data_IF_083844670598
#
_entry.id   IF_083844670598
#
_cell.length_a   1.000
_cell.length_b   1.000
_cell.length_c   1.000
_cell.angle_alpha   90.00
_cell.angle_beta   90.00
_cell.angle_gamma   90.00
#
_symmetry.space_group_name_H-M   'P 1'
#
loop_
_entity.id
_entity.type
_entity.pdbx_description
1 polymer ?
#
# COMPACT_ATOMS: atom_id res chain seq x y z
N UNK A 1 -5.96 -11.17 22.28
CA UNK A 1 -4.53 -11.83 21.36
C UNK A 1 -4.08 -10.03 21.30
N UNK A 2 -3.71 -9.83 22.14
CA UNK A 2 -3.11 -8.00 22.15
C UNK A 2 -1.40 -8.15 21.20
N UNK A 3 -1.78 -8.06 19.93
CA UNK A 3 -0.21 -7.48 19.41
C UNK A 3 -0.62 -5.90 19.66
N UNK A 4 0.52 -5.61 20.71
CA UNK A 4 1.44 -4.19 21.13
C UNK A 4 2.17 -3.88 20.06
N UNK A 5 1.42 -3.08 18.78
CA UNK A 5 2.96 -2.66 17.78
C UNK A 5 3.66 -1.74 18.27
N UNK A 6 4.71 -1.85 18.21
CA UNK A 6 6.01 -0.88 18.25
C UNK A 6 6.61 -0.05 17.47
N UNK A 7 6.90 0.97 17.45
CA UNK A 7 7.62 2.17 16.31
C UNK A 7 8.55 1.04 15.67
N UNK A 8 7.65 1.07 14.21
CA UNK A 8 8.42 0.53 13.46
C UNK A 8 7.90 -0.61 12.81
N UNK A 9 6.32 -0.86 12.99
CA UNK A 9 5.37 -1.85 13.29
C UNK A 9 4.84 -2.54 11.22
N UNK A 10 5.87 -4.25 10.74
CA UNK A 10 5.47 -4.61 10.06
C UNK A 10 4.13 -5.07 9.87
N UNK A 11 3.16 -4.81 9.00
CA UNK A 11 1.60 -4.78 9.54
C UNK A 11 1.53 -6.32 8.96
N UNK A 12 1.41 -7.35 10.30
CA UNK A 12 1.45 -8.69 9.92
C UNK A 12 0.45 -9.30 9.64
N UNK A 13 -0.69 -8.46 9.07
CA UNK A 13 -1.87 -9.61 8.35
C UNK A 13 -2.58 -8.31 7.08
N UNK A 14 -1.11 -8.32 5.91
CA UNK A 14 -1.39 -7.46 4.64
C UNK A 14 -1.46 -8.97 3.97
N UNK A 15 -2.77 -9.48 3.68
CA UNK A 15 -2.92 -10.55 2.96
C UNK A 15 -2.92 -9.77 1.13
N UNK A 16 -1.95 -10.26 0.35
CA UNK A 16 -2.26 -9.62 -1.34
C UNK A 16 -2.78 -10.27 -1.87
N UNK A 17 -4.17 -10.17 -2.43
CA UNK A 17 -4.85 -10.84 -3.31
C UNK A 17 -4.73 -10.37 -5.23
N UNK A 18 -3.74 -11.34 -5.60
CA UNK A 18 -3.77 -10.56 -7.19
C UNK A 18 -4.48 -10.90 -8.01
N UNK A 19 -5.96 -10.83 -7.88
CA UNK A 19 -7.18 -10.96 -8.63
C UNK A 19 -7.60 -9.28 -9.09
N UNK A 20 -6.72 -8.40 -8.61
CA UNK A 20 -7.37 -6.99 -8.81
C UNK A 20 -6.45 -6.29 -10.34
N UNK A 21 -6.35 -5.24 -10.10
CA UNK A 21 -5.66 -4.41 -11.24
C UNK A 21 -4.61 -4.67 -11.13
N UNK A 22 -3.91 -4.46 -9.94
CA UNK A 22 -2.39 -3.99 -9.93
C UNK A 22 -1.60 -5.66 -10.19
N UNK A 23 -1.79 -6.68 -11.00
CA UNK A 23 -1.49 -7.97 -11.10
C UNK A 23 -0.15 -7.89 -11.27
N UNK A 24 0.75 -7.03 -12.29
CA UNK A 24 2.52 -6.79 -11.76
C UNK A 24 2.77 -6.32 -11.10
N UNK A 25 2.58 -5.79 -9.86
CA UNK A 25 3.13 -4.85 -8.83
C UNK A 25 4.34 -6.05 -7.82
N UNK A 26 5.50 -5.57 -7.52
CA UNK A 26 6.26 -6.05 -7.07
C UNK A 26 6.22 -5.54 -5.41
N UNK A 27 5.59 -6.52 -4.73
CA UNK A 27 5.58 -5.31 -2.91
C UNK A 27 7.54 -5.22 -3.06
N UNK A 28 7.63 -3.70 -2.28
CA UNK A 28 8.86 -3.20 -2.27
C UNK A 28 8.81 -3.18 -0.56
N UNK A 29 8.09 -2.04 -0.16
CA UNK A 29 7.68 -2.16 1.92
C UNK A 29 6.40 -1.30 2.03
N UNK A 30 6.68 -0.90 2.92
CA UNK A 30 5.16 -0.45 3.67
C UNK A 30 5.51 0.40 4.89
N UNK A 31 5.10 1.61 5.01
CA UNK A 31 5.08 2.37 5.66
C UNK A 31 3.48 2.93 6.83
N UNK A 32 3.49 2.53 7.69
CA UNK A 32 1.86 2.64 8.87
C UNK A 32 2.26 4.48 9.36
N UNK A 33 1.58 5.19 8.35
CA UNK A 33 1.73 6.60 8.65
C UNK A 33 0.72 6.90 10.08
N UNK A 34 -0.34 6.06 10.44
CA UNK A 34 -1.35 6.34 11.04
C UNK A 34 -1.97 5.31 11.63
N UNK A 35 -2.49 5.03 12.78
CA UNK A 35 -2.78 3.61 13.03
C UNK A 35 -3.85 3.01 11.95
N UNK A 36 -5.15 3.98 11.38
CA UNK A 36 -5.98 4.03 10.27
C UNK A 36 -5.35 4.49 8.70
N UNK A 37 -3.69 4.36 8.76
CA UNK A 37 -3.36 5.01 6.91
C UNK A 37 -2.17 4.25 7.20
N UNK A 38 -1.82 3.48 6.33
CA UNK A 38 -0.69 2.94 5.85
C UNK A 38 -0.46 3.17 4.34
N UNK A 39 1.06 2.95 4.04
CA UNK A 39 1.46 3.52 2.65
C UNK A 39 2.13 2.13 2.12
N UNK A 40 1.94 1.71 0.93
CA UNK A 40 2.50 0.31 0.30
C UNK A 40 3.26 1.24 -0.80
N UNK A 41 4.68 0.68 -0.53
CA UNK A 41 5.69 1.18 -1.75
C UNK A 41 5.31 -0.32 -2.92
N UNK A 42 5.32 0.03 -4.19
CA UNK A 42 5.65 -1.20 -5.11
C UNK A 42 6.23 -0.80 -6.60
N UNK A 43 6.64 -1.75 -7.20
CA UNK A 43 7.08 -1.08 -8.40
C UNK A 43 6.69 -2.33 -9.52
N UNK A 44 6.15 -1.72 -10.09
CA UNK A 44 5.08 -2.61 -11.61
C UNK A 44 6.40 -3.10 -12.49
N UNK A 45 6.51 -4.67 -12.25
CA UNK A 45 7.50 -5.60 -13.08
C UNK A 45 7.90 -5.26 -14.69
N UNK A 46 7.13 -5.09 -15.47
CA UNK A 46 7.04 -4.83 -16.91
C UNK A 46 7.57 -3.59 -17.16
N UNK A 47 7.46 -2.49 -16.54
CA UNK A 47 6.79 -1.29 -17.22
C UNK A 47 8.41 -0.53 -15.97
N UNK A 48 8.64 -0.93 -15.04
CA UNK A 48 9.03 -0.05 -13.64
C UNK A 48 8.86 0.87 -13.12
N UNK A 49 7.56 1.05 -13.02
CA UNK A 49 6.89 2.63 -12.90
C UNK A 49 6.94 2.27 -11.35
N UNK A 50 7.17 2.91 -10.22
CA UNK A 50 6.81 3.13 -8.58
C UNK A 50 5.65 3.34 -9.02
N UNK A 51 4.78 2.36 -7.39
CA UNK A 51 3.49 2.99 -7.57
C UNK A 51 3.35 2.98 -5.54
N UNK A 52 2.73 3.93 -5.52
CA UNK A 52 2.38 3.99 -4.00
C UNK A 52 0.61 4.01 -3.76
N UNK A 53 0.33 3.30 -2.75
CA UNK A 53 -1.09 2.91 -2.08
C UNK A 53 -1.07 3.60 -0.86
N UNK A 54 -1.68 4.47 -0.93
CA UNK A 54 -2.41 5.06 0.31
C UNK A 54 -3.70 3.91 0.94
N UNK A 55 -3.56 3.02 2.53
CA UNK A 55 -4.47 2.17 2.60
C UNK A 55 -4.98 3.52 3.67
N UNK A 56 -6.87 3.15 3.60
CA UNK A 56 -7.20 3.84 4.75
C UNK A 56 -7.98 2.84 5.76
N UNK A 57 -8.09 2.33 6.67
CA UNK A 57 -9.10 1.34 7.71
C UNK A 57 -10.32 2.33 7.97
N UNK A 58 -11.13 1.13 7.88
CA UNK A 58 -12.68 1.89 8.47
C UNK A 58 -13.17 0.71 7.93
N UNK A 59 -14.57 0.68 9.06
CA UNK A 59 -15.48 -0.47 9.15
C UNK A 59 -14.35 -2.14 9.35
N UNK A 60 -13.49 -2.32 9.76
CA UNK A 60 -12.56 -3.23 10.19
C UNK A 60 -11.74 -3.68 9.06
N UNK A 61 -11.30 -3.23 7.50
CA UNK A 61 -11.02 -3.60 7.21
C UNK A 61 -10.06 -2.60 6.08
N UNK A 62 -9.14 -2.70 5.44
CA UNK A 62 -8.33 -1.78 5.10
C UNK A 62 -8.61 -1.70 3.20
N UNK A 63 -8.89 -0.26 2.91
CA UNK A 63 -8.98 -0.01 1.24
C UNK A 63 -8.33 0.92 1.34
N UNK A 64 -7.94 0.87 -0.47
CA UNK A 64 -7.52 1.92 -1.30
C UNK A 64 -8.16 3.29 -1.05
N UNK A 65 -7.18 4.14 -0.33
CA UNK A 65 -7.89 5.87 -0.36
C UNK A 65 -7.10 6.43 -1.36
N UNK A 66 -5.97 6.10 -1.69
CA UNK A 66 -5.66 6.75 -3.26
C UNK A 66 -4.44 5.42 -3.47
N UNK A 67 -4.15 5.99 -4.70
CA UNK A 67 -3.11 5.68 -5.64
C UNK A 67 -2.34 7.05 -6.19
N UNK A 68 -0.93 6.62 -6.01
CA UNK A 68 0.21 7.40 -6.85
C UNK A 68 1.29 6.61 -7.51
N UNK A 69 1.47 7.28 -8.35
CA UNK A 69 2.16 6.38 -9.73
C UNK A 69 3.76 7.53 -9.97
N UNK A 70 5.38 6.92 -10.21
CA UNK A 70 5.66 8.18 -10.08
C UNK A 70 6.20 7.69 -11.43
N UNK A 71 6.20 8.95 -12.24
CA UNK A 71 6.70 9.32 -13.49
C UNK A 71 7.51 10.58 -13.47
N UNK A 72 7.39 11.78 -13.72
CA UNK A 72 8.54 12.69 -13.13
C UNK A 72 8.50 13.29 -12.09
N UNK A 73 7.60 12.71 -11.19
CA UNK A 73 7.13 13.16 -9.72
C UNK A 73 5.81 11.98 -9.27
N UNK A 74 5.90 12.17 -7.84
CA UNK A 74 4.20 11.71 -7.35
C UNK A 74 3.33 12.03 -8.10
N UNK A 75 2.16 11.22 -9.03
CA UNK A 75 1.90 11.56 -9.81
C UNK A 75 0.11 11.07 -9.38
N UNK A 76 -0.93 11.38 -8.39
CA UNK A 76 -2.43 10.55 -8.17
C UNK A 76 -2.87 10.56 -9.90
N UNK A 77 -2.90 8.95 -9.97
CA UNK A 77 -3.55 7.95 -10.76
C UNK A 77 -5.03 7.25 -10.07
N UNK A 78 -6.09 7.73 -10.71
CA UNK A 78 -7.33 6.76 -10.52
C UNK A 78 -7.72 6.44 -9.12
N UNK A 79 -9.02 5.92 -9.20
CA UNK A 79 -9.24 5.07 -7.33
C UNK A 79 -10.41 3.96 -8.07
#
# INVERSE_FOLDING_TARGET
MSEKPRPGYRPLALSYSAQGTYKGEGFLDAEQITKNKLCIYTREKNTGFDRRFLMKRGGGRWKIDAVQERLDGWQRVGL
#
